data_IF_322809150773
#
_entry.id   IF_322809150773
#
_cell.length_a   1.000
_cell.length_b   1.000
_cell.length_c   1.000
_cell.angle_alpha   90.00
_cell.angle_beta   90.00
_cell.angle_gamma   90.00
#
_symmetry.space_group_name_H-M   'P 1'
#
loop_
_entity.id
_entity.type
_entity.pdbx_description
1 polymer ?
#
# COMPACT_ATOMS: atom_id res chain seq x y z
N UNK A 1 -15.77 18.02 79.23
CA UNK A 1 -15.48 18.90 78.37
C UNK A 1 -14.79 18.36 77.15
N UNK A 2 -13.87 16.94 77.31
CA UNK A 2 -12.95 16.50 76.67
C UNK A 2 -13.81 15.85 75.34
N UNK A 3 -14.64 14.90 76.03
CA UNK A 3 -16.17 13.90 75.41
C UNK A 3 -16.43 14.80 74.22
N UNK A 4 -16.85 16.07 74.14
CA UNK A 4 -17.40 16.64 73.06
C UNK A 4 -16.24 17.10 72.43
N UNK A 5 -15.21 17.55 72.45
CA UNK A 5 -13.59 17.73 71.47
C UNK A 5 -13.36 17.07 70.30
N UNK A 6 -13.44 15.32 71.53
CA UNK A 6 -13.73 14.21 70.72
C UNK A 6 -14.34 13.85 69.85
N UNK A 7 -15.49 14.11 70.12
CA UNK A 7 -17.09 13.93 68.72
C UNK A 7 -16.73 15.17 67.96
N UNK A 8 -16.58 16.22 67.94
CA UNK A 8 -16.23 17.44 67.08
C UNK A 8 -15.25 17.01 66.39
N UNK A 9 -13.94 16.73 66.89
CA UNK A 9 -12.91 16.12 66.01
C UNK A 9 -13.33 14.93 64.79
N UNK A 10 -13.86 13.54 65.86
CA UNK A 10 -14.48 12.59 64.95
C UNK A 10 -15.48 13.08 63.51
N UNK A 11 -16.33 14.02 63.75
CA UNK A 11 -17.16 14.89 62.53
C UNK A 11 -16.00 14.82 61.67
N UNK A 12 -15.07 15.98 61.85
CA UNK A 12 -14.23 17.04 60.72
C UNK A 12 -13.96 15.53 60.37
N UNK A 13 -13.28 14.53 60.64
CA UNK A 13 -13.06 13.46 60.26
C UNK A 13 -13.50 12.81 59.12
N UNK A 14 -14.52 12.81 59.26
CA UNK A 14 -16.13 11.74 58.96
C UNK A 14 -16.27 13.06 57.82
N UNK A 15 -16.49 13.95 58.03
CA UNK A 15 -16.69 14.95 56.83
C UNK A 15 -15.74 15.07 55.84
N UNK A 16 -14.86 15.37 56.44
CA UNK A 16 -13.76 15.36 55.24
C UNK A 16 -13.42 14.09 54.62
N UNK A 17 -13.35 12.60 55.03
CA UNK A 17 -13.68 11.27 54.52
C UNK A 17 -15.14 11.32 53.31
N UNK A 18 -15.98 12.03 53.19
CA UNK A 18 -17.37 11.81 52.74
C UNK A 18 -16.97 12.77 51.77
N UNK A 19 -16.16 13.95 52.20
CA UNK A 19 -16.26 15.23 51.11
C UNK A 19 -14.72 14.39 49.56
N UNK A 20 -13.83 13.78 50.34
CA UNK A 20 -13.11 13.14 49.33
C UNK A 20 -13.99 11.77 48.90
N UNK A 21 -14.59 10.97 49.53
CA UNK A 21 -15.32 10.04 48.62
C UNK A 21 -15.93 10.72 47.23
N UNK A 22 -16.95 11.68 47.69
CA UNK A 22 -17.04 12.61 46.17
C UNK A 22 -16.51 12.76 45.38
N UNK A 23 -15.42 13.70 45.65
CA UNK A 23 -14.80 13.87 44.69
C UNK A 23 -14.00 12.81 43.60
N UNK A 24 -13.68 11.73 44.51
CA UNK A 24 -13.47 10.50 43.79
C UNK A 24 -14.49 9.94 42.82
N UNK A 25 -16.01 9.96 43.60
CA UNK A 25 -16.85 9.12 42.51
C UNK A 25 -16.73 10.11 41.07
N UNK A 26 -17.11 11.69 41.87
CA UNK A 26 -16.92 12.67 40.11
C UNK A 26 -15.83 12.16 38.82
N UNK A 27 -14.90 11.75 39.45
CA UNK A 27 -13.28 11.45 38.90
C UNK A 27 -13.40 10.46 38.44
N UNK A 28 -14.35 8.94 38.96
CA UNK A 28 -14.79 7.85 38.47
C UNK A 28 -15.14 8.49 37.40
N UNK A 29 -16.52 8.48 37.34
CA UNK A 29 -17.38 8.78 36.43
C UNK A 29 -16.53 9.64 35.20
N UNK A 30 -16.12 10.85 35.35
CA UNK A 30 -15.50 11.89 34.43
C UNK A 30 -14.21 10.09 33.45
N UNK A 31 -13.44 9.70 34.26
CA UNK A 31 -12.59 8.44 33.61
C UNK A 31 -13.67 7.86 32.87
N UNK A 32 -14.68 6.77 33.62
CA UNK A 32 -15.66 6.60 32.43
C UNK A 32 -16.32 7.32 31.80
N UNK A 33 -16.77 8.21 31.52
CA UNK A 33 -17.51 9.56 29.96
C UNK A 33 -16.14 8.87 28.94
N UNK A 34 -14.96 9.17 29.45
CA UNK A 34 -13.49 9.56 28.22
C UNK A 34 -13.53 7.73 27.78
N UNK A 35 -13.55 7.11 29.04
CA UNK A 35 -13.14 5.16 28.21
C UNK A 35 -14.33 5.42 26.96
N UNK A 36 -15.89 5.82 27.37
CA UNK A 36 -16.84 5.17 26.37
C UNK A 36 -16.22 6.12 25.11
N UNK A 37 -16.52 7.21 25.17
CA UNK A 37 -15.88 8.36 23.51
C UNK A 37 -14.75 7.64 22.44
N UNK A 38 -13.65 7.44 24.23
CA UNK A 38 -12.59 6.51 23.26
C UNK A 38 -12.93 4.94 22.47
N UNK A 39 -13.14 4.64 23.18
CA UNK A 39 -14.08 3.10 22.87
C UNK A 39 -14.96 3.31 21.18
N UNK A 40 -15.93 4.41 20.94
CA UNK A 40 -16.46 4.66 20.36
C UNK A 40 -16.02 5.48 19.32
N UNK A 41 -14.63 6.47 19.39
CA UNK A 41 -13.83 6.72 18.25
C UNK A 41 -12.88 5.51 18.03
N UNK A 42 -12.83 4.44 18.28
CA UNK A 42 -12.10 3.27 18.44
C UNK A 42 -12.76 2.26 17.27
N UNK A 43 -14.06 2.20 16.84
CA UNK A 43 -14.95 1.10 16.75
C UNK A 43 -15.50 2.03 15.40
N UNK A 44 -15.31 3.34 15.06
CA UNK A 44 -15.47 3.97 14.17
C UNK A 44 -14.06 3.86 13.59
N UNK A 45 -12.81 4.01 13.82
CA UNK A 45 -12.12 4.39 13.15
C UNK A 45 -11.51 2.69 12.60
N UNK A 46 -12.14 1.43 13.09
CA UNK A 46 -11.76 0.16 12.90
C UNK A 46 -12.40 0.03 11.50
N UNK A 47 -13.82 0.50 11.72
CA UNK A 47 -14.62 0.30 10.57
C UNK A 47 -14.13 1.22 8.97
N UNK A 48 -13.94 2.34 9.42
CA UNK A 48 -13.04 3.09 8.33
C UNK A 48 -11.81 2.26 8.10
N UNK A 49 -11.07 2.11 8.40
CA UNK A 49 -9.88 0.97 8.02
C UNK A 49 -10.57 -0.60 7.28
N UNK A 50 -11.81 -1.05 7.72
CA UNK A 50 -11.68 -1.94 7.06
C UNK A 50 -12.04 -1.64 5.75
N UNK A 51 -13.19 -0.91 5.55
CA UNK A 51 -13.61 -0.12 4.22
C UNK A 51 -13.23 0.05 3.79
N UNK A 52 -12.07 1.33 3.76
CA UNK A 52 -10.54 1.34 2.75
C UNK A 52 -9.98 0.28 2.22
N UNK A 53 -9.55 -0.90 3.21
CA UNK A 53 -8.79 -2.20 2.75
C UNK A 53 -9.90 -3.07 1.79
N UNK A 54 -11.23 -3.01 1.99
CA UNK A 54 -11.67 -3.94 1.07
C UNK A 54 -11.95 -3.01 -0.41
N UNK A 55 -11.58 -1.75 -0.30
CA UNK A 55 -11.86 -0.60 -1.42
C UNK A 55 -10.55 -0.85 -2.02
N UNK A 56 -9.47 -0.79 -1.76
CA UNK A 56 -8.21 -0.99 -2.22
C UNK A 56 -7.98 -2.16 -2.75
N UNK A 57 -8.68 -3.38 -2.20
CA UNK A 57 -8.39 -4.82 -2.68
C UNK A 57 -9.92 -4.88 -4.16
N UNK A 58 -10.46 -4.44 -4.31
CA UNK A 58 -11.44 -4.25 -5.15
C UNK A 58 -10.58 -3.32 -6.39
N UNK A 59 -9.76 -2.39 -5.95
CA UNK A 59 -9.38 -1.14 -7.14
C UNK A 59 -7.97 -2.19 -7.40
N UNK A 60 -7.51 -2.29 -6.86
CA UNK A 60 -6.46 -3.73 -7.24
C UNK A 60 -6.94 -4.65 -8.09
N UNK A 61 -7.76 -5.28 -7.79
CA UNK A 61 -8.32 -6.54 -8.42
C UNK A 61 -8.84 -6.06 -9.86
N UNK A 62 -9.56 -5.07 -9.88
CA UNK A 62 -9.66 -4.07 -11.09
C UNK A 62 -8.85 -3.91 -12.12
N UNK A 63 -7.54 -3.28 -11.40
CA UNK A 63 -6.26 -3.21 -12.35
C UNK A 63 -5.77 -3.84 -12.92
N UNK A 64 -5.85 -5.08 -11.91
CA UNK A 64 -5.11 -6.78 -12.77
C UNK A 64 -5.89 -7.24 -13.53
N UNK A 65 -7.16 -7.13 -13.72
CA UNK A 65 -8.03 -7.56 -14.32
C UNK A 65 -8.66 -6.66 -15.60
N UNK A 66 -7.70 -5.22 -15.77
CA UNK A 66 -7.98 -4.21 -16.37
C UNK A 66 -7.58 -4.65 -18.19
N UNK A 67 -8.84 -5.52 -18.60
CA UNK A 67 -8.53 -5.49 -20.23
C UNK A 67 -7.34 -4.84 -20.97
N UNK A 68 -6.86 -3.45 -20.64
CA UNK A 68 -5.82 -2.59 -20.71
C UNK A 68 -4.85 -3.18 -20.67
N UNK A 69 -4.06 -3.05 -19.35
CA UNK A 69 -2.85 -4.03 -19.52
C UNK A 69 -3.11 -5.63 -20.55
N UNK A 70 -3.73 -6.31 -20.48
CA UNK A 70 -3.53 -7.53 -21.67
C UNK A 70 -3.59 -6.99 -22.89
N UNK A 71 -4.01 -6.45 -23.09
CA UNK A 71 -4.38 -5.84 -24.26
C UNK A 71 -2.93 -4.55 -24.94
N UNK A 72 -2.35 -3.86 -23.92
CA UNK A 72 -1.12 -3.71 -24.20
C UNK A 72 0.34 -4.73 -24.00
N UNK A 73 -0.09 -5.49 -23.67
CA UNK A 73 0.74 -7.44 -23.75
C UNK A 73 0.66 -7.78 -24.95
N UNK A 74 -0.37 -7.86 -25.21
CA UNK A 74 -0.97 -8.19 -26.69
C UNK A 74 -0.17 -7.57 -27.42
N UNK A 75 -0.12 -6.65 -27.60
CA UNK A 75 0.51 -5.53 -28.81
C UNK A 75 1.23 -5.87 -28.61
N UNK A 76 2.27 -5.61 -27.81
CA UNK A 76 3.69 -5.39 -27.75
C UNK A 76 4.25 -7.06 -27.65
N UNK A 77 3.89 -8.03 -27.89
CA UNK A 77 3.94 -9.23 -28.25
C UNK A 77 4.14 -9.17 -29.60
N UNK A 78 3.09 -8.72 -30.61
CA UNK A 78 2.82 -8.60 -31.51
C UNK A 78 3.89 -7.63 -32.42
N UNK A 79 4.18 -6.66 -31.46
CA UNK A 79 5.23 -5.48 -32.41
C UNK A 79 6.76 -6.28 -32.25
N UNK A 80 6.81 -7.11 -31.02
CA UNK A 80 8.50 -7.70 -31.10
C UNK A 80 8.60 -8.75 -31.83
N UNK A 81 7.10 -9.47 -32.41
CA UNK A 81 6.89 -10.43 -33.50
C UNK A 81 7.67 -10.06 -34.79
N UNK A 82 6.71 -8.98 -35.16
CA UNK A 82 7.15 -7.99 -36.41
C UNK A 82 8.45 -7.74 -36.58
N UNK A 83 9.13 -6.92 -35.54
CA UNK A 83 10.67 -6.43 -35.50
C UNK A 83 11.51 -7.99 -36.08
N UNK A 84 11.61 -8.93 -35.16
CA UNK A 84 12.11 -9.85 -35.22
C UNK A 84 11.83 -10.70 -36.52
N UNK A 85 10.65 -10.74 -37.58
CA UNK A 85 10.84 -11.22 -38.89
C UNK A 85 11.38 -10.55 -40.07
N UNK A 86 11.29 -8.98 -39.23
CA UNK A 86 12.09 -7.78 -40.01
C UNK A 86 13.59 -8.30 -39.97
N UNK A 87 14.27 -8.00 -38.68
CA UNK A 87 15.30 -8.04 -38.63
C UNK A 87 16.17 -9.61 -39.48
N UNK A 88 14.96 -10.44 -39.41
CA UNK A 88 15.26 -12.17 -39.95
C UNK A 88 16.02 -11.78 -41.51
N UNK A 89 14.59 -11.14 -41.86
CA UNK A 89 14.58 -10.61 -43.50
C UNK A 89 15.60 -9.70 -43.63
N UNK A 90 16.33 -8.67 -43.07
CA UNK A 90 17.24 -7.99 -43.52
C UNK A 90 18.78 -8.95 -43.12
N UNK A 91 18.77 -9.66 -41.99
CA UNK A 91 20.08 -10.44 -41.87
C UNK A 91 20.32 -11.02 -43.43
N UNK A 92 18.89 -12.24 -43.59
CA UNK A 92 19.71 -13.37 -44.57
C UNK A 92 19.62 -12.55 -46.40
N UNK A 93 19.09 -10.74 -46.07
CA UNK A 93 19.44 -10.21 -47.75
C UNK A 93 20.32 -9.71 -47.49
N UNK A 94 21.36 -9.09 -46.47
CA UNK A 94 22.66 -8.91 -46.36
C UNK A 94 23.60 -10.02 -46.26
N UNK A 95 23.49 -11.16 -46.02
CA UNK A 95 23.99 -12.58 -46.55
C UNK A 95 24.33 -13.22 -47.20
N UNK A 96 22.61 -12.95 -48.15
CA UNK A 96 22.63 -13.29 -49.61
C UNK A 96 22.80 -12.62 -50.69
N UNK A 97 23.29 -11.63 -50.28
CA UNK A 97 23.27 -10.36 -51.00
C UNK A 97 25.24 -10.58 -51.87
N UNK A 98 25.72 -11.62 -51.30
CA UNK A 98 27.40 -11.12 -51.20
C UNK A 98 28.25 -10.50 -51.06
N UNK A 99 27.57 -9.41 -51.20
CA UNK A 99 28.58 -8.39 -50.31
C UNK A 99 29.48 -8.45 -49.15
N UNK A 100 30.71 -8.20 -49.35
CA UNK A 100 31.84 -8.59 -47.74
C UNK A 100 31.45 -7.68 -46.93
N UNK A 101 30.65 -8.05 -45.92
CA UNK A 101 29.90 -7.21 -45.02
C UNK A 101 31.00 -7.19 -43.41
N UNK A 102 31.44 -8.61 -43.61
CA UNK A 102 32.37 -8.60 -43.25
C UNK A 102 34.08 -7.58 -43.03
N UNK A 103 34.08 -7.12 -44.51
CA UNK A 103 35.70 -5.69 -44.46
C UNK A 103 34.78 -4.77 -43.93
N UNK A 104 33.20 -4.61 -44.27
CA UNK A 104 32.61 -2.88 -43.69
C UNK A 104 32.40 -2.64 -42.64
N UNK A 105 33.03 -2.19 -41.64
CA UNK A 105 32.86 -2.03 -40.36
C UNK A 105 31.54 -1.61 -40.12
N UNK A 106 30.47 -0.77 -40.94
CA UNK A 106 29.36 -0.04 -40.48
C UNK A 106 28.28 -1.63 -40.89
N UNK A 107 28.77 -2.24 -42.02
CA UNK A 107 27.51 -3.46 -42.50
C UNK A 107 27.97 -4.45 -40.88
N UNK A 108 29.26 -4.69 -40.72
CA UNK A 108 29.47 -5.53 -40.00
C UNK A 108 28.51 -5.09 -38.87
N UNK A 109 28.63 -4.02 -38.23
CA UNK A 109 28.38 -3.49 -36.80
C UNK A 109 26.42 -3.87 -36.57
N UNK A 110 25.96 -3.21 -38.37
CA UNK A 110 24.74 -3.46 -38.33
C UNK A 110 24.26 -5.61 -38.68
N UNK A 111 25.13 -5.84 -39.18
CA UNK A 111 24.61 -7.37 -39.20
C UNK A 111 24.99 -8.03 -37.64
N UNK A 112 25.64 -7.79 -36.44
CA UNK A 112 26.21 -8.08 -35.06
C UNK A 112 24.64 -7.33 -34.64
N UNK A 113 24.24 -6.30 -34.69
CA UNK A 113 23.10 -5.59 -34.00
C UNK A 113 21.43 -6.03 -34.43
N UNK A 114 21.88 -6.64 -35.63
CA UNK A 114 20.39 -7.34 -35.99
C UNK A 114 20.34 -9.03 -35.75
N UNK A 115 21.74 -9.65 -34.96
CA UNK A 115 21.41 -11.45 -34.44
C UNK A 115 21.16 -11.01 -32.64
N UNK A 116 20.60 -9.80 -32.28
CA UNK A 116 20.18 -9.54 -30.65
C UNK A 116 18.78 -9.55 -31.26
N UNK A 117 18.76 -10.87 -30.70
CA UNK A 117 16.28 -10.82 -30.46
C UNK A 117 16.55 -9.77 -29.38
N UNK A 118 15.34 -9.69 -29.38
CA UNK A 118 14.75 -8.60 -28.23
C UNK A 118 14.24 -9.48 -27.14
N UNK A 119 14.22 -10.95 -27.24
CA UNK A 119 13.80 -11.26 -26.01
C UNK A 119 13.96 -11.72 -24.63
N UNK A 120 14.79 -10.31 -24.25
CA UNK A 120 15.23 -10.02 -22.95
C UNK A 120 14.82 -9.42 -22.05
N UNK A 121 13.05 -9.87 -22.40
CA UNK A 121 12.39 -9.34 -21.13
C UNK A 121 11.32 -10.55 -20.12
N UNK A 122 11.88 -11.44 -19.55
CA UNK A 122 11.40 -12.30 -18.95
C UNK A 122 11.47 -11.87 -17.42
#
# INVERSE_FOLDING_TARGET
>A
MDNMKQILSLNKSVMKSQQETRDLEDKLLDVRKKRLQLKQASERKLLEIQTEKNKQKDDLGSMENSGKIKTIQQNLEMEIQITTVIQHVFQNLILGSKANWAEDSALKETVLQLEKNLTMIQ
#
